data_IF_376886871430
#
_entry.id   IF_376886871430
#
_cell.length_a   1.000
_cell.length_b   1.000
_cell.length_c   1.000
_cell.angle_alpha   90.00
_cell.angle_beta   90.00
_cell.angle_gamma   90.00
#
_symmetry.space_group_name_H-M   'P 1'
#
loop_
_entity.id
_entity.type
_entity.pdbx_description
1 polymer ?
#
# COMPACT_ATOMS: atom_id res chain seq x y z
N UNK A 1 -11.64 -2.57 14.16
CA UNK A 1 -12.28 -3.12 13.39
C UNK A 1 -11.39 -2.71 11.86
N UNK A 2 -10.97 -1.74 11.98
CA UNK A 2 -10.23 -1.22 10.94
C UNK A 2 -8.65 -1.36 10.56
N UNK A 3 -7.62 -1.83 11.94
CA UNK A 3 -7.05 -2.60 11.11
C UNK A 3 -6.61 -3.97 10.47
N UNK A 4 -7.90 -4.46 10.55
CA UNK A 4 -7.87 -5.47 10.20
C UNK A 4 -7.96 -5.93 8.04
N UNK A 5 -8.53 -4.13 8.15
CA UNK A 5 -8.59 -4.01 6.02
C UNK A 5 -7.19 -4.07 5.53
N UNK A 6 -5.91 -3.40 6.32
CA UNK A 6 -4.60 -3.09 5.95
C UNK A 6 -4.31 -4.74 5.42
N UNK A 7 -4.26 -5.54 6.13
CA UNK A 7 -3.39 -6.45 6.08
C UNK A 7 -3.41 -7.06 5.25
N UNK A 8 -5.20 -6.71 4.13
CA UNK A 8 -5.56 -7.32 2.51
C UNK A 8 -4.71 -6.66 1.30
N UNK A 9 -4.70 -5.20 1.92
CA UNK A 9 -4.25 -4.07 1.27
C UNK A 9 -2.71 -4.37 0.70
N UNK A 10 -1.69 -4.49 1.58
CA UNK A 10 -0.70 -4.80 1.72
C UNK A 10 0.06 -6.15 0.35
N UNK A 11 -0.30 -7.24 0.77
CA UNK A 11 -0.62 -8.67 0.03
C UNK A 11 -0.26 -8.19 -1.64
N UNK A 12 -1.60 -6.89 -2.08
CA UNK A 12 -1.54 -7.07 -3.30
C UNK A 12 -0.71 -6.50 -3.85
N UNK A 13 0.51 -5.34 -3.33
CA UNK A 13 1.69 -5.42 -3.23
C UNK A 13 2.65 -5.55 -3.92
N UNK A 14 2.56 -7.04 -3.22
CA UNK A 14 3.73 -7.78 -3.64
C UNK A 14 3.58 -8.71 -4.54
N UNK A 15 3.27 -8.61 -5.85
CA UNK A 15 3.08 -8.93 -6.78
C UNK A 15 2.51 -10.49 -7.00
N UNK A 16 2.10 -10.72 -6.51
CA UNK A 16 1.36 -11.83 -6.97
C UNK A 16 -0.02 -11.18 -8.17
N UNK A 17 0.42 -11.70 -9.13
CA UNK A 17 -1.06 -11.68 -10.44
C UNK A 17 -2.51 -12.11 -9.85
N UNK A 18 -2.89 -11.77 -8.62
CA UNK A 18 -4.57 -12.35 -8.28
C UNK A 18 -5.20 -11.17 -9.39
N UNK A 19 -5.66 -12.13 -10.15
CA UNK A 19 -6.69 -11.38 -10.89
C UNK A 19 -7.75 -10.34 -10.70
N UNK A 20 -7.18 -9.08 -10.75
CA UNK A 20 -7.65 -7.89 -10.27
C UNK A 20 -8.92 -8.16 -11.46
N UNK A 21 -10.35 -8.09 -11.30
CA UNK A 21 -11.35 -8.06 -12.37
C UNK A 21 -11.73 -6.55 -12.52
N UNK A 22 -10.39 -6.06 -14.03
CA UNK A 22 -11.18 -4.82 -14.48
C UNK A 22 -12.38 -4.12 -14.67
N UNK A 23 -12.89 -3.32 -13.56
CA UNK A 23 -14.27 -3.03 -13.54
C UNK A 23 -14.48 -1.59 -14.21
N UNK A 24 -15.35 -1.82 -14.98
CA UNK A 24 -15.61 -1.24 -16.15
C UNK A 24 -16.89 -0.22 -16.07
N UNK A 25 -17.50 -0.49 -14.25
CA UNK A 25 -18.01 0.55 -13.88
C UNK A 25 -17.76 0.86 -12.20
N UNK A 26 -16.99 1.99 -11.82
CA UNK A 26 -17.38 2.31 -10.81
C UNK A 26 -18.43 3.09 -10.40
N UNK A 27 -18.74 2.98 -9.23
CA UNK A 27 -19.83 3.25 -8.56
C UNK A 27 -19.86 5.39 -9.08
N UNK A 28 -20.60 5.77 -9.10
CA UNK A 28 -20.80 7.21 -8.92
C UNK A 28 -20.03 8.10 -7.77
N UNK A 29 -20.75 7.78 -7.05
CA UNK A 29 -20.30 8.45 -5.66
C UNK A 29 -18.73 8.03 -5.28
N UNK A 30 -18.30 6.99 -5.64
CA UNK A 30 -16.49 6.46 -5.54
C UNK A 30 -15.77 7.51 -6.71
N UNK A 31 -16.44 7.41 -7.93
CA UNK A 31 -15.85 8.16 -8.47
C UNK A 31 -15.55 9.66 -8.39
N UNK A 32 -16.37 10.46 -7.92
CA UNK A 32 -16.62 11.56 -7.49
C UNK A 32 -16.10 12.39 -6.35
N UNK A 33 -15.62 10.99 -5.65
CA UNK A 33 -14.71 11.44 -4.29
C UNK A 33 -13.42 11.12 -4.94
N UNK A 34 -13.10 9.84 -5.82
CA UNK A 34 -11.61 10.47 -6.77
C UNK A 34 -11.45 11.25 -7.44
N UNK A 35 -12.05 12.03 -8.33
CA UNK A 35 -11.57 13.08 -8.96
C UNK A 35 -11.52 14.54 -7.81
N UNK A 36 -11.99 14.43 -6.94
CA UNK A 36 -12.17 15.26 -5.91
C UNK A 36 -11.38 15.56 -5.60
N UNK A 37 -10.69 14.26 -4.81
CA UNK A 37 -9.12 13.87 -4.41
C UNK A 37 -7.93 13.96 -4.87
N UNK A 38 -7.90 13.49 -6.22
CA UNK A 38 -7.12 13.68 -6.90
C UNK A 38 -7.18 13.82 -8.25
N UNK A 39 -7.16 15.44 -8.22
CA UNK A 39 -7.54 16.60 -9.13
C UNK A 39 -5.83 16.25 -10.36
N UNK A 40 -5.54 16.02 -11.45
CA UNK A 40 -4.43 15.95 -11.91
C UNK A 40 -4.16 14.06 -12.13
N UNK A 41 -5.03 13.24 -12.09
CA UNK A 41 -4.83 11.56 -11.82
C UNK A 41 -4.56 11.23 -13.45
N UNK A 42 -3.60 10.50 -13.81
CA UNK A 42 -3.54 9.84 -15.10
C UNK A 42 -3.48 8.55 -14.94
N UNK A 43 -3.40 7.89 -16.37
CA UNK A 43 -3.63 6.43 -16.22
C UNK A 43 -4.19 5.84 -15.60
N UNK A 44 -5.51 5.87 -14.82
CA UNK A 44 -6.53 5.88 -14.11
C UNK A 44 -6.90 3.95 -14.21
N UNK A 45 -6.46 3.21 -13.23
CA UNK A 45 -7.23 1.64 -13.32
C UNK A 45 -7.62 1.46 -12.15
N UNK A 46 -9.02 0.70 -12.50
CA UNK A 46 -9.58 0.24 -11.61
C UNK A 46 -9.54 -1.18 -11.38
N UNK A 47 -9.81 -1.98 -9.91
CA UNK A 47 -9.83 -2.84 -9.78
C UNK A 47 -10.72 -2.86 -8.66
N UNK A 48 -11.46 -4.17 -8.49
CA UNK A 48 -12.25 -4.80 -7.39
C UNK A 48 -12.00 -6.19 -6.73
N UNK A 49 -11.42 -5.81 -5.67
CA UNK A 49 -11.53 -7.11 -4.65
C UNK A 49 -12.93 -7.36 -3.83
N UNK A 50 -13.01 -8.08 -2.94
CA UNK A 50 -14.33 -8.73 -2.60
C UNK A 50 -14.99 -7.68 -1.31
N UNK A 51 -13.97 -7.04 -0.70
CA UNK A 51 -14.43 -6.06 0.18
C UNK A 51 -13.58 -4.67 0.12
N UNK A 52 -13.02 -4.44 -1.43
CA UNK A 52 -12.70 -3.16 -1.43
C UNK A 52 -12.74 -2.82 -2.80
N UNK A 53 -12.52 -1.77 -3.47
CA UNK A 53 -11.89 -1.38 -4.82
C UNK A 53 -10.78 -0.38 -4.48
N UNK A 54 -9.93 -0.72 -5.94
CA UNK A 54 -8.90 0.28 -5.73
C UNK A 54 -8.46 1.01 -6.86
N UNK A 55 -8.36 2.25 -6.94
CA UNK A 55 -7.57 3.23 -8.10
C UNK A 55 -6.36 2.80 -8.13
N UNK A 56 -5.15 2.47 -9.41
CA UNK A 56 -4.29 2.52 -9.58
C UNK A 56 -3.52 3.83 -10.62
N UNK A 57 -2.90 4.55 -9.75
CA UNK A 57 -3.08 6.00 -10.88
C UNK A 57 -1.56 6.60 -11.02
N UNK A 58 -1.53 7.08 -12.24
CA UNK A 58 0.04 8.29 -11.46
C UNK A 58 -0.49 9.98 -11.02
N UNK A 59 0.00 10.35 -10.53
CA UNK A 59 0.33 11.52 -10.22
C UNK A 59 1.07 12.28 -9.83
N UNK A 60 1.54 13.55 -10.13
CA UNK A 60 2.30 14.01 -10.07
C UNK A 60 4.33 13.68 -10.15
N UNK A 61 4.22 12.10 -11.22
CA UNK A 61 4.70 11.28 -11.81
C UNK A 61 5.61 9.98 -10.13
N UNK A 62 4.31 10.00 -9.67
CA UNK A 62 4.45 9.06 -8.85
C UNK A 62 3.41 8.03 -8.87
N UNK A 63 3.61 6.99 -8.31
CA UNK A 63 2.56 5.51 -8.44
C UNK A 63 1.97 6.04 -7.54
N UNK A 64 0.52 6.21 -7.11
CA UNK A 64 -0.30 6.16 -6.53
C UNK A 64 -1.32 5.02 -6.65
N UNK A 65 -1.56 4.26 -5.33
CA UNK A 65 -3.39 3.67 -5.13
C UNK A 65 -4.09 3.94 -4.15
N UNK A 66 -5.57 4.27 -4.30
CA UNK A 66 -6.28 4.16 -3.80
C UNK A 66 -7.21 3.46 -3.38
N UNK A 67 -7.29 3.26 -2.00
CA UNK A 67 -8.20 2.12 -1.98
C UNK A 67 -9.91 2.89 -1.36
N UNK A 68 -10.67 2.08 -1.80
CA UNK A 68 -11.93 2.69 -1.06
C UNK A 68 -12.88 1.30 -0.66
N UNK A 69 -13.84 1.05 0.30
CA UNK A 69 -14.71 0.48 0.80
C UNK A 69 -16.37 0.23 0.09
N UNK A 70 -16.63 -0.61 0.05
CA UNK A 70 -17.82 -1.09 -0.66
C UNK A 70 -18.89 -0.29 -0.15
N UNK A 71 -18.58 0.60 1.00
CA UNK A 71 -19.65 1.67 0.85
C UNK A 71 -19.02 3.16 0.30
N UNK A 72 -18.21 3.13 -0.15
CA UNK A 72 -17.42 4.51 -0.94
C UNK A 72 -16.62 5.06 0.15
N UNK A 73 -16.10 5.03 0.95
CA UNK A 73 -15.41 5.58 1.76
C UNK A 73 -14.13 5.09 1.78
N UNK A 74 -13.55 6.23 2.02
CA UNK A 74 -12.00 6.15 1.59
C UNK A 74 -11.28 5.19 2.61
N UNK A 75 -10.45 4.14 2.48
CA UNK A 75 -9.48 3.50 3.24
C UNK A 75 -8.43 3.91 3.73
N UNK A 76 -7.80 3.78 2.83
CA UNK A 76 -6.05 4.78 2.60
C UNK A 76 -5.35 4.75 1.03
N UNK A 77 -4.58 5.52 1.34
CA UNK A 77 -4.03 5.99 -0.02
C UNK A 77 -2.48 5.21 0.19
N UNK A 78 -2.24 4.31 -0.87
CA UNK A 78 -0.05 4.04 -0.92
C UNK A 78 -0.07 4.71 -1.74
N UNK A 79 1.73 5.28 -1.53
CA UNK A 79 2.27 5.18 -2.95
C UNK A 79 3.87 4.71 -2.93
N UNK A 80 4.32 4.40 -3.55
CA UNK A 80 6.06 3.64 -3.84
C UNK A 80 6.53 4.86 -3.37
N UNK A 81 7.25 4.31 -2.05
CA UNK A 81 8.43 5.49 -1.78
C UNK A 81 10.42 4.60 -2.30
N UNK A 82 11.05 5.46 -2.28
CA UNK A 82 12.50 4.76 -1.90
C UNK A 82 12.61 4.48 -0.54
N UNK A 83 13.52 3.47 -0.17
CA UNK A 83 13.63 3.05 1.38
C UNK A 83 14.45 4.09 2.25
N UNK A 84 14.93 4.88 1.31
CA UNK A 84 15.83 6.37 1.65
C UNK A 84 15.11 7.46 2.39
N UNK A 85 13.29 7.63 2.11
CA UNK A 85 12.49 8.39 2.75
C UNK A 85 11.86 7.30 3.80
N UNK A 86 12.64 6.71 4.60
CA UNK A 86 11.70 5.78 5.59
C UNK A 86 12.56 6.64 6.76
N UNK A 87 12.57 6.75 8.03
CA UNK A 87 13.60 7.15 9.40
C UNK A 87 14.80 6.60 9.22
N UNK A 88 15.91 7.28 9.78
CA UNK A 88 17.19 6.44 9.83
C UNK A 88 17.15 5.97 10.16
N UNK A 89 16.89 5.81 11.52
CA UNK A 89 17.14 4.43 12.66
C UNK A 89 16.18 3.49 12.12
N UNK A 90 15.13 3.50 11.28
CA UNK A 90 14.42 2.55 10.95
C UNK A 90 15.36 1.53 9.57
N UNK A 91 16.02 2.35 8.84
CA UNK A 91 16.79 1.85 7.19
C UNK A 91 17.84 1.45 8.17
N UNK A 92 18.97 1.58 9.03
CA UNK A 92 20.27 1.24 10.29
C UNK A 92 19.55 -0.03 10.58
N UNK A 93 18.67 -0.63 11.61
CA UNK A 93 18.01 -1.44 12.19
C UNK A 93 17.34 -2.51 10.71
N UNK A 94 17.22 -2.01 9.90
CA UNK A 94 16.66 -3.18 8.81
C UNK A 94 17.91 -3.45 8.14
N UNK A 95 19.16 -2.71 7.44
CA UNK A 95 20.63 -3.33 7.36
C UNK A 95 20.91 -3.79 7.98
N UNK A 96 20.51 -3.62 9.44
CA UNK A 96 21.50 -4.64 10.26
C UNK A 96 21.12 -5.83 10.89
N UNK A 97 19.73 -6.38 10.72
CA UNK A 97 18.36 -6.93 11.15
C UNK A 97 18.22 -7.96 10.28
N UNK A 98 18.30 -7.48 8.70
CA UNK A 98 17.63 -7.74 7.66
C UNK A 98 18.99 -7.65 6.67
N UNK A 99 20.85 -8.39 7.00
CA UNK A 99 21.72 -7.73 6.16
C UNK A 99 21.75 -8.78 4.61
N UNK A 100 21.20 -10.41 5.26
CA UNK A 100 20.95 -11.12 4.16
C UNK A 100 19.57 -11.18 3.18
N UNK A 101 18.92 -9.91 3.62
CA UNK A 101 17.87 -9.77 2.39
C UNK A 101 17.88 -8.57 1.48
N UNK A 102 17.54 -8.96 0.62
CA UNK A 102 17.28 -7.62 -0.88
C UNK A 102 15.67 -6.97 -0.35
N UNK A 103 15.76 -5.98 -0.15
CA UNK A 103 14.27 -5.07 -0.58
C UNK A 103 13.91 -5.42 -1.86
N UNK A 104 12.79 -6.05 -2.16
CA UNK A 104 11.81 -5.76 -3.26
C UNK A 104 10.76 -4.23 -3.81
N UNK A 105 10.25 -4.42 -2.56
CA UNK A 105 9.52 -3.15 -2.25
C UNK A 105 9.35 -2.31 -1.21
N UNK A 106 8.89 -1.01 -1.78
CA UNK A 106 8.94 0.33 -0.37
C UNK A 106 7.55 0.69 -0.66
N UNK A 107 6.68 0.82 -0.09
CA UNK A 107 5.55 1.73 0.33
C UNK A 107 4.91 3.11 1.39
N UNK A 108 4.40 4.00 1.44
CA UNK A 108 4.10 4.87 2.46
C UNK A 108 2.58 4.26 2.20
N UNK A 109 1.85 4.40 3.44
CA UNK A 109 0.81 4.32 3.77
C UNK A 109 -0.27 4.93 4.30
N UNK A 110 -0.99 5.89 4.02
CA UNK A 110 -1.68 6.75 4.68
C UNK A 110 -3.20 6.34 5.10
N UNK A 111 -3.49 6.48 6.21
CA UNK A 111 -4.66 6.12 6.90
C UNK A 111 -5.21 7.20 7.32
N UNK A 112 -6.65 7.98 6.96
CA UNK A 112 -6.98 9.30 8.10
C UNK A 112 -5.85 10.11 8.69
N UNK A 113 -4.68 10.33 7.71
CA UNK A 113 -3.93 11.07 8.36
C UNK A 113 -2.62 10.22 9.48
N UNK A 114 -3.07 9.17 9.52
CA UNK A 114 -2.00 8.53 10.13
C UNK A 114 -1.29 7.84 8.92
N UNK A 115 0.51 8.06 8.82
CA UNK A 115 0.95 7.14 7.95
C UNK A 115 1.69 6.16 8.59
N UNK A 116 2.20 4.93 7.78
CA UNK A 116 3.31 4.29 8.03
C UNK A 116 3.98 3.63 6.67
N UNK A 117 5.31 3.06 6.75
CA UNK A 117 5.98 2.29 5.92
C UNK A 117 5.90 1.17 5.84
N UNK A 118 5.94 0.55 4.54
CA UNK A 118 5.41 -1.10 4.48
C UNK A 118 6.80 -1.13 3.56
N UNK A 119 8.17 -2.13 4.35
CA UNK A 119 9.17 -2.78 3.37
C UNK A 119 9.17 -4.43 2.90
N UNK A 120 9.10 -4.38 1.70
CA UNK A 120 8.69 -5.89 1.59
C UNK A 120 10.66 -6.44 1.20
N UNK A 121 11.00 -7.76 1.99
CA UNK A 121 12.15 -8.35 1.86
C UNK A 121 11.92 -9.76 1.80
N UNK A 122 13.27 -10.40 0.86
CA UNK A 122 13.16 -11.53 0.02
C UNK A 122 15.04 -11.77 0.23
N UNK A 123 14.51 -13.04 0.91
CA UNK A 123 15.62 -14.26 1.19
C UNK A 123 15.44 -15.07 0.74
N UNK A 124 16.01 -15.83 -0.39
CA UNK A 124 16.03 -16.65 -1.36
C UNK A 124 14.38 -17.27 -1.81
N UNK A 125 13.72 -18.15 -0.75
CA UNK A 125 12.46 -18.61 -0.50
C UNK A 125 11.76 -17.91 0.98
N UNK A 126 12.11 -16.95 0.93
CA UNK A 126 11.69 -16.60 2.48
C UNK A 126 11.34 -14.95 2.01
N UNK A 127 9.87 -14.71 2.71
CA UNK A 127 9.43 -13.51 2.36
C UNK A 127 9.29 -12.71 3.39
N UNK A 128 9.08 -11.44 3.42
CA UNK A 128 8.95 -11.34 5.02
C UNK A 128 8.47 -9.65 4.67
N UNK A 129 7.21 -8.84 5.27
CA UNK A 129 6.92 -7.92 5.32
C UNK A 129 7.24 -6.60 6.18
N UNK A 130 8.04 -5.58 6.75
CA UNK A 130 8.15 -5.23 7.60
C UNK A 130 7.24 -3.90 7.85
N UNK A 131 6.48 -3.51 8.88
CA UNK A 131 5.72 -1.78 9.11
C UNK A 131 6.81 -1.40 9.74
N UNK A 132 6.89 -0.25 9.56
CA UNK A 132 8.06 1.01 9.74
C UNK A 132 6.74 1.98 10.84
N UNK A 133 7.11 2.25 11.60
CA UNK A 133 6.06 3.55 12.16
C UNK A 133 6.72 5.20 11.65
N UNK A 134 5.67 5.97 11.65
CA UNK A 134 6.45 7.63 11.21
C UNK A 134 8.05 7.88 12.45
N UNK A 135 7.94 7.06 13.59
CA UNK A 135 9.09 7.26 14.58
C UNK A 135 10.37 6.25 14.35
N UNK A 136 10.27 5.52 13.23
CA UNK A 136 11.14 4.11 12.96
C UNK A 136 10.97 2.79 13.82
N UNK A 137 10.01 3.14 14.56
CA UNK A 137 9.88 1.69 15.42
C UNK A 137 9.76 0.55 14.10
N UNK A 138 10.19 -0.39 14.04
CA UNK A 138 10.50 -1.52 12.87
C UNK A 138 9.80 -2.72 13.31
N UNK A 139 8.65 -3.63 13.48
CA UNK A 139 8.20 -4.70 13.40
C UNK A 139 7.81 -5.76 12.23
N UNK A 140 8.24 -6.46 12.37
CA UNK A 140 7.34 -7.76 11.46
C UNK A 140 5.43 -7.93 11.03
N UNK A 141 5.41 -6.89 9.88
CA UNK A 141 3.89 -7.15 9.51
C UNK A 141 3.39 -8.43 9.46
N UNK A 142 2.74 -9.07 10.19
CA UNK A 142 1.59 -10.28 10.36
C UNK A 142 0.52 -9.89 10.11
N UNK A 143 -0.01 -9.46 9.38
CA UNK A 143 -1.36 -8.65 9.09
C UNK A 143 -2.04 -9.95 8.02
N UNK A 144 -2.97 -10.66 8.49
CA UNK A 144 -4.06 -11.72 8.17
C UNK A 144 -3.99 -11.94 6.87
N UNK A 145 -2.92 -12.93 6.59
CA UNK A 145 -3.38 -14.06 5.57
C UNK A 145 -4.02 -15.04 7.27
N UNK A 146 -5.20 -14.74 7.53
CA UNK A 146 -6.16 -16.33 7.82
C UNK A 146 -7.53 -16.24 6.85
#
# INVERSE_FOLDING_TARGET
MKKLFIAALIVVAAGSSAFAKDVTKVNYKVQNQFEAQFSGAQNVVWSSKENYLKASFTLADENVEAFYGTDGEVMGVSRKVDIKKLPLNAIQKIKKDYAGYKVTDSIEFDQDGEKSYYVSLEDGNKKEILQVSLYGNVSVYRGGIK
#
